data_IF_585638979916
#
_entry.id   IF_585638979916
#
_cell.length_a   1.000
_cell.length_b   1.000
_cell.length_c   1.000
_cell.angle_alpha   90.00
_cell.angle_beta   90.00
_cell.angle_gamma   90.00
#
_symmetry.space_group_name_H-M   'P 1'
#
loop_
_entity.id
_entity.type
_entity.pdbx_description
1 polymer ?
#
# COMPACT_ATOMS: atom_id res chain seq x y z
N UNK A 1 8.43 5.32 -6.33
CA UNK A 1 7.50 6.34 -5.83
C UNK A 1 7.28 7.65 -5.72
N UNK A 2 7.87 7.61 -4.23
CA UNK A 2 7.45 9.46 -3.76
C UNK A 2 8.03 10.65 -4.78
N UNK A 3 9.00 10.19 -5.53
CA UNK A 3 9.17 11.65 -6.08
C UNK A 3 7.95 11.89 -7.64
N UNK A 4 7.50 10.39 -7.58
CA UNK A 4 6.39 10.91 -8.66
C UNK A 4 5.04 11.34 -8.00
N UNK A 5 5.17 10.77 -6.94
CA UNK A 5 3.67 11.39 -5.94
C UNK A 5 4.32 13.51 -6.06
N UNK A 6 5.30 13.48 -5.23
CA UNK A 6 5.89 14.07 -5.39
C UNK A 6 5.40 15.79 -6.93
N UNK A 7 5.85 15.19 -8.09
CA UNK A 7 5.98 15.76 -9.13
C UNK A 7 4.37 16.09 -9.49
N UNK A 8 3.41 15.04 -9.71
CA UNK A 8 2.40 14.83 -10.02
C UNK A 8 1.56 15.51 -9.25
N UNK A 9 1.86 15.90 -7.89
CA UNK A 9 1.06 16.89 -7.35
C UNK A 9 0.80 18.15 -7.61
N UNK A 10 2.00 18.65 -8.51
CA UNK A 10 2.54 19.93 -9.49
C UNK A 10 1.76 19.71 -10.98
N UNK A 11 1.34 18.70 -10.94
CA UNK A 11 1.00 18.45 -12.44
C UNK A 11 0.06 18.12 -12.35
N UNK A 12 -1.32 18.11 -12.60
CA UNK A 12 -2.81 18.05 -13.03
C UNK A 12 -3.22 16.66 -14.14
N UNK A 13 -2.00 16.99 -15.09
CA UNK A 13 -1.84 15.72 -16.49
C UNK A 13 -1.46 14.35 -16.15
N UNK A 14 -0.64 14.53 -14.59
CA UNK A 14 -0.53 13.13 -13.92
C UNK A 14 -0.57 12.59 -13.04
N UNK A 15 -2.14 13.28 -12.43
CA UNK A 15 -3.00 12.79 -11.83
C UNK A 15 -3.26 11.71 -11.68
N UNK A 16 -3.76 11.74 -13.51
CA UNK A 16 -4.33 10.52 -13.64
C UNK A 16 -3.59 9.59 -13.93
N UNK A 17 -2.61 9.33 -14.20
CA UNK A 17 -1.61 8.21 -14.30
C UNK A 17 -1.23 7.65 -12.81
N UNK A 18 -1.48 8.50 -11.69
CA UNK A 18 -1.12 7.68 -10.37
C UNK A 18 -2.53 7.31 -10.28
N UNK A 19 -3.63 8.08 -10.42
CA UNK A 19 -5.31 7.10 -10.63
C UNK A 19 -5.27 5.29 -10.70
N UNK A 20 -5.00 5.68 -12.05
CA UNK A 20 -5.02 4.41 -12.85
C UNK A 20 -3.78 3.44 -12.37
N UNK A 21 -2.84 3.79 -11.53
CA UNK A 21 -1.82 3.25 -11.05
C UNK A 21 -2.37 2.07 -9.72
N UNK A 22 -2.43 3.46 -8.50
CA UNK A 22 -3.60 3.00 -7.45
C UNK A 22 -4.76 2.01 -7.45
N UNK A 23 -5.85 2.56 -8.78
CA UNK A 23 -6.81 1.48 -9.35
C UNK A 23 -6.27 0.23 -9.55
N UNK A 24 -5.55 0.05 -10.30
CA UNK A 24 -4.43 -1.49 -10.94
C UNK A 24 -4.21 -2.45 -9.37
N UNK A 25 -3.24 -1.67 -8.78
CA UNK A 25 -2.62 -1.94 -7.17
C UNK A 25 -4.17 -2.76 -6.52
N UNK A 26 -4.98 -2.20 -6.56
CA UNK A 26 -6.42 -2.42 -5.42
C UNK A 26 -7.33 -3.57 -6.23
N UNK A 27 -7.22 -3.19 -7.84
CA UNK A 27 -8.11 -4.37 -8.60
C UNK A 27 -7.03 -5.72 -8.42
N UNK A 28 -6.06 -5.86 -8.29
CA UNK A 28 -4.88 -6.97 -8.12
C UNK A 28 -5.43 -7.53 -6.92
N UNK A 29 -5.33 -6.66 -5.70
CA UNK A 29 -5.70 -7.34 -4.61
C UNK A 29 -7.24 -7.71 -3.99
N UNK A 30 -8.65 -6.74 -4.71
CA UNK A 30 -9.61 -7.52 -4.89
C UNK A 30 -9.71 -8.81 -5.68
N UNK A 31 -8.95 -9.36 -6.30
CA UNK A 31 -9.21 -10.59 -6.77
C UNK A 31 -9.15 -11.96 -5.61
N UNK A 32 -8.57 -11.34 -4.40
CA UNK A 32 -8.28 -12.82 -3.40
C UNK A 32 -9.02 -11.87 -2.20
N UNK A 33 -9.34 -10.80 -2.13
CA UNK A 33 -9.69 -10.07 -0.21
C UNK A 33 -11.22 -9.22 -1.07
N UNK A 34 -12.15 -8.61 -0.06
CA UNK A 34 -12.98 -7.90 -0.63
C UNK A 34 -12.41 -6.40 -0.41
N UNK A 35 -13.07 -5.64 -1.05
CA UNK A 35 -13.06 -3.95 -1.67
C UNK A 35 -12.47 -3.41 -0.27
N UNK A 36 -13.18 -3.76 0.66
CA UNK A 36 -12.54 -2.84 2.07
C UNK A 36 -11.34 -3.52 2.88
N UNK A 37 -10.74 -4.65 2.53
CA UNK A 37 -9.66 -5.46 2.94
C UNK A 37 -8.88 -4.92 2.32
N UNK A 38 -8.90 -5.65 0.36
CA UNK A 38 -8.48 -4.70 -0.58
C UNK A 38 -7.28 -3.11 -0.45
N UNK A 39 -8.43 -2.10 -0.22
CA UNK A 39 -8.01 -0.97 0.10
C UNK A 39 -6.92 -0.88 1.39
N UNK A 40 -7.57 -1.52 2.37
CA UNK A 40 -6.36 -1.72 3.20
C UNK A 40 -5.13 -1.95 3.31
N UNK A 41 -5.01 -3.23 2.76
CA UNK A 41 -3.75 -3.77 2.19
C UNK A 41 -2.97 -2.60 0.92
N UNK A 42 -3.49 -2.82 0.33
CA UNK A 42 -3.15 -1.26 -0.55
C UNK A 42 -2.30 -0.61 0.17
N UNK A 43 -2.84 0.60 1.32
CA UNK A 43 -2.54 1.27 2.13
C UNK A 43 -1.72 1.14 3.05
N UNK A 44 -1.33 0.04 3.39
CA UNK A 44 -0.48 -0.09 4.28
C UNK A 44 1.02 -0.81 3.90
N UNK A 45 0.62 -1.37 2.06
CA UNK A 45 1.96 -1.41 2.02
C UNK A 45 2.32 0.01 1.27
N UNK A 46 1.61 0.83 0.95
CA UNK A 46 1.89 2.40 0.50
C UNK A 46 3.02 2.99 1.87
N UNK A 47 2.11 2.72 3.14
CA UNK A 47 2.89 3.89 4.23
C UNK A 47 4.21 2.90 4.47
N UNK A 48 3.94 1.37 4.31
CA UNK A 48 5.18 0.49 4.84
C UNK A 48 6.55 0.87 4.02
N UNK A 49 6.31 1.03 2.61
CA UNK A 49 7.38 1.27 1.88
C UNK A 49 8.02 2.94 2.24
N UNK A 50 6.59 3.71 2.32
CA UNK A 50 7.22 5.02 3.01
C UNK A 50 8.30 5.18 4.44
N UNK A 51 7.60 4.59 5.43
CA UNK A 51 8.05 4.13 6.61
C UNK A 51 9.62 3.51 6.61
N UNK A 52 9.70 2.62 5.83
CA UNK A 52 11.09 2.09 5.53
C UNK A 52 11.96 2.57 4.95
N UNK A 53 12.24 3.55 4.05
CA UNK A 53 12.91 4.63 3.56
C UNK A 53 13.28 5.87 4.83
N UNK A 54 12.85 6.21 5.67
CA UNK A 54 13.28 6.99 6.08
C UNK A 54 13.08 6.63 8.08
N UNK A 55 12.81 5.69 8.23
CA UNK A 55 12.36 4.57 10.02
C UNK A 55 14.04 4.58 10.05
N UNK A 56 14.65 4.57 11.28
CA UNK A 56 16.09 4.12 11.29
C UNK A 56 15.52 3.01 12.56
N UNK A 57 14.81 1.86 12.77
CA UNK A 57 14.06 1.22 13.24
C UNK A 57 13.00 0.49 12.62
N UNK A 58 13.21 -0.18 11.11
CA UNK A 58 11.98 -0.92 10.28
C UNK A 58 11.46 -1.80 11.33
N UNK A 59 10.66 -2.27 10.42
CA UNK A 59 9.82 -3.52 11.36
C UNK A 59 10.82 -4.71 11.04
N UNK A 60 10.59 -5.71 11.75
CA UNK A 60 11.30 -7.25 11.40
C UNK A 60 9.93 -7.74 10.44
N UNK A 61 10.28 -8.52 9.82
CA UNK A 61 9.23 -9.80 8.78
C UNK A 61 8.03 -10.17 9.52
N UNK A 62 8.54 -10.53 10.72
CA UNK A 62 7.22 -11.31 11.41
C UNK A 62 6.06 -10.53 11.37
N UNK A 63 6.89 -8.94 12.20
CA UNK A 63 6.12 -8.12 12.47
C UNK A 63 4.95 -7.36 12.01
N UNK A 64 5.53 -7.46 10.36
CA UNK A 64 5.22 -6.84 8.96
C UNK A 64 3.80 -7.89 8.71
N UNK A 65 4.37 -9.13 8.81
CA UNK A 65 3.46 -10.95 8.41
C UNK A 65 2.52 -10.86 9.52
N UNK A 66 2.57 -10.59 10.12
CA UNK A 66 1.59 -9.93 11.67
C UNK A 66 0.39 -9.47 11.31
N UNK A 67 0.99 -8.22 10.78
CA UNK A 67 0.31 -6.65 10.81
C UNK A 67 -0.67 -7.05 9.34
N UNK A 68 -0.06 -7.94 8.36
CA UNK A 68 -0.68 -8.12 7.08
C UNK A 68 -2.03 -9.42 7.45
N UNK A 69 -1.63 -10.70 7.98
CA UNK A 69 -2.07 -11.40 8.49
C UNK A 69 -3.71 -10.78 9.65
N UNK A 70 -3.66 -9.44 10.29
CA UNK A 70 -4.37 -9.21 10.64
C UNK A 70 -5.31 -8.31 10.02
N UNK A 71 -4.63 -7.44 9.19
CA UNK A 71 -5.95 -6.83 8.08
C UNK A 71 -6.18 -7.74 6.64
N UNK A 72 -6.19 -9.04 6.69
CA UNK A 72 -6.70 -10.01 5.39
C UNK A 72 -7.44 -10.98 6.54
N UNK A 73 -7.58 -10.38 7.63
CA UNK A 73 -8.45 -11.15 8.39
C UNK A 73 -8.24 -12.62 8.52
N UNK A 74 -7.07 -13.37 8.07
CA UNK A 74 -6.39 -14.33 8.40
C UNK A 74 -6.44 -14.86 9.56
N UNK A 75 -6.50 -16.10 10.04
CA UNK A 75 -6.45 -16.93 11.51
C UNK A 75 -4.53 -16.49 11.71
N UNK A 76 -4.17 -16.14 12.81
CA UNK A 76 -3.23 -16.10 13.64
C UNK A 76 -2.73 -17.37 13.74
N UNK A 77 -1.62 -18.12 12.86
CA UNK A 77 -0.60 -18.99 13.32
C UNK A 77 -0.12 -18.97 14.60
#
# INVERSE_FOLDING_TARGET
>A
MYQLYAFASRKPALKTVMQNWMLRSQQTLEQWFDPVTARALDAFIEGMTLHFVTDKKPLQREDILMMVERIAELPQR
#
